data_IF_853291335373
#
_entry.id   IF_853291335373
#
_cell.length_a   1.000
_cell.length_b   1.000
_cell.length_c   1.000
_cell.angle_alpha   90.00
_cell.angle_beta   90.00
_cell.angle_gamma   90.00
#
_symmetry.space_group_name_H-M   'P 1'
#
loop_
_entity.id
_entity.type
_entity.pdbx_description
1 polymer ?
#
# COMPACT_ATOMS: atom_id res chain seq x y z
N UNK A 1 39.57 -28.56 25.27
CA UNK A 1 39.99 -27.83 24.81
C UNK A 1 39.49 -25.99 24.84
N UNK A 2 39.51 -25.73 25.88
CA UNK A 2 38.49 -24.08 25.67
C UNK A 2 39.90 -23.24 25.58
N UNK A 3 40.08 -22.48 24.85
CA UNK A 3 40.57 -21.02 24.50
C UNK A 3 39.87 -20.01 25.21
N UNK A 4 40.76 -19.23 26.17
CA UNK A 4 40.22 -17.98 27.03
C UNK A 4 40.31 -16.70 26.20
N UNK A 5 39.62 -16.01 26.32
CA UNK A 5 39.17 -14.15 27.27
C UNK A 5 40.39 -13.47 26.47
N UNK A 6 40.07 -12.54 25.50
CA UNK A 6 40.45 -11.07 25.71
C UNK A 6 39.17 -9.85 25.38
N UNK A 7 39.41 -8.54 26.24
CA UNK A 7 37.86 -8.13 25.74
C UNK A 7 38.58 -6.54 25.18
N UNK A 8 37.87 -5.52 25.23
CA UNK A 8 38.20 -3.76 25.55
C UNK A 8 37.16 -3.24 24.13
N UNK A 9 36.91 -1.65 24.18
CA UNK A 9 37.35 -1.06 25.30
C UNK A 9 36.18 -0.46 25.74
N UNK A 10 35.85 0.56 26.66
CA UNK A 10 35.11 1.31 27.11
C UNK A 10 35.68 2.92 26.48
N UNK A 11 34.82 3.65 25.65
CA UNK A 11 35.51 4.84 25.42
C UNK A 11 34.45 5.95 26.16
N UNK A 12 35.60 6.30 27.30
CA UNK A 12 35.33 7.80 27.63
C UNK A 12 35.04 8.67 27.07
N UNK A 13 34.23 10.04 27.19
CA UNK A 13 34.39 11.02 27.33
C UNK A 13 35.21 12.16 26.63
N UNK A 14 34.58 12.15 24.96
CA UNK A 14 35.32 13.91 24.60
C UNK A 14 34.53 14.73 24.22
N UNK A 15 34.25 15.84 24.73
CA UNK A 15 33.33 16.96 24.51
C UNK A 15 33.96 18.10 23.23
N UNK A 16 33.45 18.16 22.30
CA UNK A 16 33.60 18.93 21.70
C UNK A 16 32.55 20.43 22.00
N UNK A 17 33.27 21.36 22.80
CA UNK A 17 33.05 22.74 22.63
C UNK A 17 33.01 23.39 20.83
N UNK A 18 32.04 23.54 20.36
CA UNK A 18 31.51 24.49 19.69
C UNK A 18 30.88 25.47 19.68
N UNK A 19 30.82 26.42 19.88
CA UNK A 19 30.44 27.69 19.43
C UNK A 19 30.33 28.29 17.84
N UNK A 20 29.08 28.57 17.86
CA UNK A 20 28.96 29.38 16.25
C UNK A 20 28.36 28.56 15.34
N UNK A 21 26.37 28.72 15.60
CA UNK A 21 26.05 29.10 14.78
C UNK A 21 26.05 28.92 13.46
N UNK A 22 25.59 27.53 12.79
CA UNK A 22 24.79 27.40 11.58
C UNK A 22 23.62 26.11 11.52
N UNK A 23 22.37 26.46 11.78
CA UNK A 23 21.86 25.73 11.39
C UNK A 23 21.71 24.74 10.27
N UNK A 24 22.32 23.80 9.92
CA UNK A 24 21.98 23.10 8.82
C UNK A 24 20.91 22.36 8.92
N UNK A 25 20.01 22.52 7.67
CA UNK A 25 18.95 22.30 7.07
C UNK A 25 19.17 20.45 7.25
N UNK A 26 18.08 20.06 8.11
CA UNK A 26 18.02 18.55 8.01
C UNK A 26 16.79 18.38 9.17
N UNK A 27 15.49 18.72 8.52
CA UNK A 27 14.09 19.13 8.96
C UNK A 27 13.57 18.44 8.04
N UNK A 28 13.49 18.05 7.15
CA UNK A 28 12.97 17.23 6.08
C UNK A 28 11.76 16.90 6.37
N UNK A 29 11.21 16.70 7.75
CA UNK A 29 10.01 15.70 8.41
C UNK A 29 9.17 16.03 9.41
N UNK A 30 9.89 16.86 9.75
CA UNK A 30 9.33 17.59 10.70
C UNK A 30 7.85 18.26 10.75
N UNK A 31 6.97 18.09 11.18
CA UNK A 31 4.98 18.54 10.58
C UNK A 31 5.18 19.27 12.22
N UNK A 32 5.54 20.43 12.31
CA UNK A 32 5.40 21.39 13.80
C UNK A 32 5.49 23.15 13.58
N UNK A 33 4.13 23.42 13.91
CA UNK A 33 3.65 24.81 14.08
C UNK A 33 5.08 25.47 15.39
N UNK A 34 5.70 26.04 15.52
CA UNK A 34 6.87 26.43 16.59
C UNK A 34 6.87 28.27 16.53
N UNK A 35 6.93 28.94 17.87
CA UNK A 35 6.90 29.70 18.46
C UNK A 35 8.39 30.71 17.52
N UNK A 36 8.20 31.54 17.18
CA UNK A 36 9.11 32.74 16.75
C UNK A 36 9.53 33.59 17.30
N UNK A 37 10.24 34.37 17.56
CA UNK A 37 10.43 35.90 17.89
C UNK A 37 10.75 36.23 16.44
N UNK A 38 10.45 37.75 15.68
CA UNK A 38 11.87 38.29 14.60
C UNK A 38 11.10 39.67 14.82
N UNK A 39 11.96 40.32 15.34
CA UNK A 39 12.11 42.21 15.36
C UNK A 39 10.84 42.38 16.48
N UNK A 40 10.90 42.15 17.57
CA UNK A 40 10.39 42.34 18.72
C UNK A 40 8.85 41.58 18.70
N UNK A 41 8.34 41.06 17.19
CA UNK A 41 7.25 40.56 17.01
C UNK A 41 6.65 38.98 17.35
N UNK A 42 6.27 38.23 17.85
CA UNK A 42 5.81 37.10 18.04
C UNK A 42 5.09 36.46 16.48
N UNK A 43 5.08 35.10 16.59
CA UNK A 43 4.44 34.27 15.22
C UNK A 43 4.54 33.36 15.28
N UNK A 44 4.07 32.43 14.52
CA UNK A 44 4.08 31.01 13.86
C UNK A 44 5.08 30.76 12.54
N UNK A 45 5.51 29.79 12.94
CA UNK A 45 6.80 29.30 11.72
C UNK A 45 5.65 28.15 11.47
N UNK A 46 4.84 27.97 10.42
CA UNK A 46 4.63 26.60 9.69
C UNK A 46 5.24 25.60 9.21
N UNK A 47 5.76 24.40 9.68
CA UNK A 47 6.62 23.25 8.88
C UNK A 47 5.94 22.23 8.54
N UNK A 48 5.75 22.25 6.91
CA UNK A 48 4.47 20.79 6.46
C UNK A 48 5.19 20.26 5.07
N UNK A 49 5.77 19.30 5.41
CA UNK A 49 5.76 18.43 3.80
C UNK A 49 7.21 19.35 3.65
N UNK A 50 7.97 19.58 3.90
CA UNK A 50 9.19 20.68 3.56
C UNK A 50 8.86 22.01 2.92
N UNK A 51 7.86 22.68 3.56
CA UNK A 51 7.41 23.75 2.99
C UNK A 51 6.94 24.34 4.51
N UNK A 52 7.64 25.94 4.36
CA UNK A 52 7.52 26.38 5.60
C UNK A 52 6.40 27.89 5.01
N UNK A 53 5.56 28.08 6.13
CA UNK A 53 4.84 29.67 6.26
C UNK A 53 4.90 30.15 7.42
N UNK A 54 5.42 31.70 7.46
CA UNK A 54 5.25 32.29 8.58
C UNK A 54 3.83 33.02 8.62
N UNK A 55 3.60 32.81 9.86
CA UNK A 55 2.35 33.86 10.24
C UNK A 55 2.38 34.94 11.60
N UNK A 56 2.82 36.21 11.36
CA UNK A 56 3.10 37.24 12.31
C UNK A 56 1.83 37.25 13.13
N UNK A 57 1.80 37.21 14.46
CA UNK A 57 0.35 37.81 15.17
C UNK A 57 0.87 38.82 15.77
N UNK A 58 1.29 38.91 16.81
CA UNK A 58 1.49 40.90 17.44
C UNK A 58 2.93 40.88 18.20
N UNK A 59 2.39 41.74 19.02
CA UNK A 59 4.03 42.74 19.90
C UNK A 59 3.37 41.83 21.40
N UNK A 60 4.78 42.31 21.93
CA UNK A 60 4.93 41.49 23.55
C UNK A 60 4.33 40.55 24.43
N UNK A 61 3.44 40.54 25.50
CA UNK A 61 3.40 39.23 26.14
C UNK A 61 2.03 39.01 25.34
N UNK A 62 1.32 39.75 25.51
CA UNK A 62 0.00 39.61 24.65
C UNK A 62 0.55 38.60 23.01
N UNK A 63 1.15 39.18 22.49
CA UNK A 63 1.41 38.71 21.39
C UNK A 63 2.08 37.01 21.50
N UNK A 64 2.59 36.81 22.46
CA UNK A 64 3.49 35.73 22.77
C UNK A 64 2.28 34.72 22.64
N UNK A 65 1.47 35.39 24.08
CA UNK A 65 0.60 34.24 23.98
C UNK A 65 -0.61 33.78 23.63
N UNK A 66 -1.08 34.78 22.40
CA UNK A 66 -1.78 34.62 21.17
C UNK A 66 -1.07 33.76 19.97
N UNK A 67 0.49 34.09 19.81
CA UNK A 67 1.02 33.01 18.96
C UNK A 67 0.97 31.52 19.60
N UNK A 68 0.99 31.26 20.81
CA UNK A 68 1.51 30.28 21.45
C UNK A 68 -0.25 29.38 21.11
N UNK A 69 -1.27 30.12 21.54
CA UNK A 69 -2.30 29.55 21.32
C UNK A 69 -2.69 29.01 19.57
N UNK A 70 -2.15 30.26 18.80
CA UNK A 70 -1.97 29.64 17.62
C UNK A 70 -1.41 28.43 16.93
N UNK A 71 -0.28 28.44 17.74
CA UNK A 71 1.07 27.12 17.22
C UNK A 71 0.38 25.78 17.79
N UNK A 72 -0.74 25.81 19.04
CA UNK A 72 -1.20 25.06 19.44
C UNK A 72 -2.02 24.09 18.50
N UNK A 73 -3.25 25.23 18.07
CA UNK A 73 -4.25 25.05 17.28
C UNK A 73 -3.74 24.23 16.18
N UNK A 74 -3.11 25.06 15.12
CA UNK A 74 -2.11 24.48 14.37
C UNK A 74 -1.48 23.00 14.15
N UNK A 75 -0.93 23.13 15.14
CA UNK A 75 -0.24 21.79 15.73
C UNK A 75 -1.31 20.70 16.15
N UNK A 76 -2.55 20.67 16.43
CA UNK A 76 -3.41 19.97 16.55
C UNK A 76 -4.26 19.80 15.31
N UNK A 77 -4.36 20.63 14.18
CA UNK A 77 -5.06 20.87 13.18
C UNK A 77 -3.72 19.31 12.19
N UNK A 78 -2.31 19.69 12.02
CA UNK A 78 -1.60 19.24 11.83
C UNK A 78 -1.39 17.60 11.53
N UNK A 79 -1.94 17.36 13.41
CA UNK A 79 -1.80 16.25 13.72
C UNK A 79 -3.07 15.41 13.38
N UNK A 80 -4.35 15.85 13.65
CA UNK A 80 -5.55 15.36 12.75
C UNK A 80 -5.38 15.22 11.60
N UNK A 81 -4.88 15.83 10.43
CA UNK A 81 -4.99 15.81 9.13
C UNK A 81 -3.85 14.65 9.06
N UNK A 82 -2.57 14.82 9.82
CA UNK A 82 -1.75 13.33 9.56
C UNK A 82 -2.23 12.21 10.01
N UNK A 83 -3.10 12.14 11.05
CA UNK A 83 -4.04 11.06 11.31
C UNK A 83 -5.32 10.48 10.24
N UNK A 84 -5.62 11.58 9.71
CA UNK A 84 -6.35 11.44 8.41
C UNK A 84 -5.89 10.61 6.93
N UNK A 85 -4.37 11.42 7.25
CA UNK A 85 -3.55 11.31 5.89
C UNK A 85 -3.00 9.53 6.21
N UNK A 86 -2.58 9.46 7.15
CA UNK A 86 -2.58 8.13 7.47
C UNK A 86 -3.58 7.18 7.47
N UNK A 87 -4.73 7.59 7.39
CA UNK A 87 -5.81 6.36 6.95
C UNK A 87 -6.15 6.41 5.66
N UNK A 88 -5.62 6.88 4.53
CA UNK A 88 -5.93 6.74 3.51
C UNK A 88 -4.75 5.84 2.72
N UNK A 89 -5.15 5.52 1.81
CA UNK A 89 -4.55 4.70 0.37
C UNK A 89 -2.94 5.47 -0.02
N UNK A 90 -1.87 4.97 0.25
CA UNK A 90 -0.79 5.22 0.16
C UNK A 90 -0.53 6.65 0.84
N UNK A 91 -0.87 6.70 1.56
CA UNK A 91 -0.71 7.72 2.63
C UNK A 91 0.54 7.77 3.25
N UNK A 92 1.67 6.24 3.34
CA UNK A 92 2.79 6.57 3.46
C UNK A 92 3.69 6.84 2.47
N UNK A 93 3.09 6.76 1.24
CA UNK A 93 4.23 7.10 0.04
C UNK A 93 4.14 8.54 -0.30
N UNK A 94 5.62 8.80 -0.58
CA UNK A 94 5.96 10.51 -1.18
C UNK A 94 6.22 10.32 -2.67
N UNK A 95 4.86 11.25 -3.42
CA UNK A 95 5.18 11.09 -4.73
C UNK A 95 6.56 11.39 -5.56
N UNK A 96 7.51 10.67 -6.10
CA UNK A 96 8.67 10.78 -6.52
C UNK A 96 9.67 9.85 -6.41
N UNK A 97 9.05 9.25 -5.43
CA UNK A 97 10.10 8.13 -4.65
C UNK A 97 9.28 6.58 -5.59
N UNK A 98 10.69 5.61 -4.86
CA UNK A 98 9.67 4.40 -5.55
C UNK A 98 8.89 4.31 -4.92
N UNK A 99 7.81 3.12 -4.75
CA UNK A 99 6.65 2.62 -4.63
C UNK A 99 6.51 1.09 -4.41
N UNK A 100 7.23 0.94 -3.58
CA UNK A 100 7.19 -0.95 -3.38
C UNK A 100 6.04 -1.47 -3.59
N UNK A 101 6.10 -2.35 -4.05
CA UNK A 101 4.20 -3.25 -4.94
C UNK A 101 3.60 -3.91 -3.58
N UNK A 102 4.54 -4.46 -2.95
CA UNK A 102 4.62 -5.92 -1.94
C UNK A 102 3.70 -4.41 -1.20
N UNK A 103 4.32 -3.51 -0.47
CA UNK A 103 3.70 -2.34 0.05
C UNK A 103 1.88 -2.03 -0.39
N UNK A 104 2.34 -1.85 -1.46
CA UNK A 104 1.17 -1.00 -2.59
C UNK A 104 -0.40 -1.84 -1.63
N UNK A 105 0.08 -3.15 -2.08
CA UNK A 105 -1.12 -4.11 -2.33
C UNK A 105 -1.56 -4.42 -0.95
N UNK A 106 -0.64 -4.78 0.21
CA UNK A 106 -0.92 -4.71 1.35
C UNK A 106 -1.78 -3.76 2.14
N UNK A 107 -1.04 -2.08 1.52
CA UNK A 107 -1.92 -0.95 1.92
C UNK A 107 -3.72 -0.68 1.23
N UNK A 108 -3.40 -1.44 0.16
CA UNK A 108 -4.76 -1.24 -1.10
C UNK A 108 -5.50 -2.41 -0.19
N UNK A 109 -5.41 -3.28 0.55
CA UNK A 109 -6.01 -4.55 1.39
C UNK A 109 -6.14 -4.25 2.49
N UNK A 110 -5.71 -3.41 3.10
CA UNK A 110 -6.35 -2.66 4.53
C UNK A 110 -7.33 -1.66 4.06
N UNK A 111 -7.13 -0.57 3.07
CA UNK A 111 -7.36 0.15 3.16
C UNK A 111 -9.10 0.08 2.03
N UNK A 112 -9.14 -0.99 1.49
CA UNK A 112 -10.24 -0.94 0.47
C UNK A 112 -11.18 -2.41 1.33
N UNK A 113 -10.39 -3.20 1.66
CA UNK A 113 -11.33 -4.28 2.41
C UNK A 113 -12.44 -3.89 3.07
N UNK A 114 -12.49 -2.52 4.22
CA UNK A 114 -14.05 -2.61 4.47
C UNK A 114 -15.06 -2.56 3.39
N UNK A 115 -14.45 -2.05 2.59
CA UNK A 115 -15.57 -1.54 1.09
C UNK A 115 -16.23 -2.80 0.10
N UNK A 116 -15.71 -4.30 0.74
CA UNK A 116 -16.34 -5.11 0.04
C UNK A 116 -16.48 -6.36 0.76
N UNK A 117 -17.24 -7.21 0.63
CA UNK A 117 -17.81 -8.66 1.51
C UNK A 117 -16.82 -9.21 1.56
N UNK A 118 -16.47 -9.79 3.07
CA UNK A 118 -15.76 -11.09 3.28
C UNK A 118 -14.74 -11.55 2.56
N UNK A 119 -15.50 -12.45 1.78
CA UNK A 119 -15.42 -13.46 1.02
C UNK A 119 -15.18 -12.95 -0.68
N UNK A 120 -14.93 -11.62 -0.98
CA UNK A 120 -14.45 -11.04 -2.14
C UNK A 120 -13.50 -10.73 -1.32
N UNK A 121 -12.62 -10.03 0.47
CA UNK A 121 -11.55 -9.72 0.22
C UNK A 121 -10.47 -10.80 0.65
N UNK A 122 -10.68 -12.19 0.65
CA UNK A 122 -10.14 -13.15 1.33
C UNK A 122 -9.55 -13.81 -0.48
N UNK A 123 -10.59 -13.80 -1.38
CA UNK A 123 -10.09 -13.73 -2.58
C UNK A 123 -9.35 -12.76 -3.08
N UNK A 124 -9.08 -11.38 -2.81
CA UNK A 124 -7.90 -10.48 -3.23
C UNK A 124 -6.80 -10.65 -2.26
N UNK A 125 -6.82 -11.17 -0.92
CA UNK A 125 -6.04 -11.35 -0.21
C UNK A 125 -4.98 -12.42 -0.92
N UNK A 126 -6.05 -13.96 -1.39
CA UNK A 126 -5.61 -14.73 -1.98
C UNK A 126 -4.62 -14.47 -3.39
N UNK A 127 -5.10 -13.69 -3.64
CA UNK A 127 -4.22 -13.27 -5.42
C UNK A 127 -3.26 -12.34 -4.91
N UNK A 128 -2.91 -11.54 -4.06
CA UNK A 128 -2.28 -10.69 -3.75
C UNK A 128 -0.99 -11.57 -3.09
N UNK A 129 -1.01 -12.15 -2.04
CA UNK A 129 -0.02 -13.26 -1.35
C UNK A 129 0.51 -13.98 -1.92
N UNK A 130 -0.17 -14.96 -2.86
CA UNK A 130 -0.22 -15.99 -2.74
C UNK A 130 0.26 -15.93 -4.76
N UNK A 131 0.72 -14.90 -5.23
CA UNK A 131 0.59 -14.71 -7.01
C UNK A 131 1.21 -13.35 -7.04
N UNK A 132 0.83 -12.47 -6.54
CA UNK A 132 1.37 -11.25 -6.86
C UNK A 132 2.65 -10.84 -5.88
N UNK A 133 2.71 -11.26 -5.48
CA UNK A 133 3.83 -10.32 -4.26
C UNK A 133 4.76 -11.01 -4.05
N UNK A 134 4.64 -12.88 -4.84
CA UNK A 134 5.47 -13.47 -5.00
C UNK A 134 6.41 -12.99 -6.07
N UNK A 135 6.08 -12.47 -7.22
CA UNK A 135 6.20 -11.95 -8.21
C UNK A 135 6.90 -10.84 -8.47
N UNK A 136 6.33 -9.84 -7.89
CA UNK A 136 6.31 -8.61 -8.34
C UNK A 136 7.03 -7.72 -6.83
N UNK A 137 6.51 -8.44 -5.83
CA UNK A 137 6.92 -7.76 -4.65
C UNK A 137 8.08 -6.89 -4.53
N UNK A 138 9.07 -7.15 -4.82
CA UNK A 138 10.37 -6.48 -4.78
C UNK A 138 10.75 -5.25 -5.62
N UNK A 139 9.79 -4.82 -6.80
CA UNK A 139 9.96 -4.44 -7.90
C UNK A 139 8.95 -3.30 -7.41
N UNK A 140 9.55 -1.83 -8.14
CA UNK A 140 8.61 -0.73 -7.85
C UNK A 140 7.33 -0.46 -8.61
N UNK A 141 6.33 0.01 -8.65
CA UNK A 141 5.07 0.25 -8.95
C UNK A 141 4.99 0.74 -10.55
N UNK A 142 5.97 1.97 -10.24
CA UNK A 142 6.05 3.24 -11.16
C UNK A 142 7.56 2.21 -12.19
N UNK A 143 8.02 1.26 -12.07
CA UNK A 143 8.83 0.35 -12.84
C UNK A 143 8.50 -0.89 -13.54
N UNK A 144 7.58 -1.35 -13.35
CA UNK A 144 6.83 -2.37 -14.13
C UNK A 144 6.94 -1.66 -15.74
N UNK A 145 6.79 -2.81 -16.49
CA UNK A 145 7.29 -3.41 -17.80
C UNK A 145 6.24 -4.27 -18.51
N UNK A 146 5.60 -4.24 -19.79
CA UNK A 146 5.11 -4.71 -20.24
C UNK A 146 5.29 -6.49 -20.23
N UNK A 147 7.05 -6.64 -20.40
CA UNK A 147 7.59 -7.74 -20.27
C UNK A 147 7.04 -8.37 -19.10
N UNK A 148 7.24 -7.87 -18.14
CA UNK A 148 6.58 -8.48 -16.88
C UNK A 148 5.51 -9.18 -16.48
N UNK A 149 4.51 -8.43 -17.11
CA UNK A 149 3.72 -8.93 -17.22
C UNK A 149 3.17 -10.22 -17.65
N UNK A 150 3.90 -9.87 -18.84
CA UNK A 150 4.32 -11.31 -19.84
C UNK A 150 5.25 -12.85 -19.13
N UNK A 151 6.01 -12.04 -18.66
CA UNK A 151 7.00 -13.17 -17.69
C UNK A 151 5.95 -13.47 -17.02
N UNK A 152 5.27 -13.09 -15.81
CA UNK A 152 4.37 -13.27 -14.61
C UNK A 152 3.29 -14.77 -15.34
N UNK A 153 2.64 -14.20 -16.45
CA UNK A 153 1.25 -14.65 -16.61
C UNK A 153 2.26 -16.40 -17.33
N UNK A 154 3.16 -16.23 -17.92
CA UNK A 154 3.76 -17.37 -18.99
C UNK A 154 4.42 -18.36 -17.38
N UNK A 155 4.88 -17.93 -16.79
CA UNK A 155 4.81 -18.40 -15.53
C UNK A 155 3.97 -19.13 -14.61
N UNK A 156 3.00 -18.81 -14.45
CA UNK A 156 1.48 -18.94 -13.99
C UNK A 156 1.15 -19.62 -14.75
N UNK A 157 0.87 -19.77 -16.00
CA UNK A 157 0.64 -20.79 -16.85
C UNK A 157 1.46 -22.24 -17.00
N UNK A 158 2.49 -21.94 -17.34
CA UNK A 158 3.52 -23.13 -17.26
C UNK A 158 3.51 -23.98 -15.85
N UNK A 159 3.32 -23.77 -14.86
CA UNK A 159 2.92 -24.15 -13.48
C UNK A 159 1.62 -24.69 -13.37
N UNK A 160 0.69 -24.78 -14.60
CA UNK A 160 -0.85 -25.50 -15.00
C UNK A 160 -1.94 -24.45 -14.24
N UNK A 161 -1.47 -22.97 -13.93
CA UNK A 161 -2.76 -22.09 -13.07
C UNK A 161 -3.83 -22.30 -13.93
N UNK A 162 -5.34 -22.10 -13.80
CA UNK A 162 -6.12 -21.78 -14.57
C UNK A 162 -6.24 -20.27 -15.26
N UNK A 163 -6.37 -19.58 -16.13
CA UNK A 163 -6.68 -18.59 -16.75
C UNK A 163 -7.15 -17.50 -15.87
N UNK A 164 -8.85 -17.69 -15.30
CA UNK A 164 -9.18 -17.23 -14.79
C UNK A 164 -8.80 -16.25 -13.45
N UNK A 165 -8.03 -17.17 -12.52
CA UNK A 165 -7.30 -16.87 -11.27
C UNK A 165 -6.22 -15.84 -11.38
N UNK A 166 -5.20 -15.99 -12.99
CA UNK A 166 -4.05 -15.46 -13.19
C UNK A 166 -5.05 -14.00 -13.88
N UNK A 167 -5.86 -13.86 -14.21
CA UNK A 167 -6.30 -12.71 -14.78
C UNK A 167 -7.09 -11.89 -13.45
N UNK A 168 -7.60 -12.77 -12.77
CA UNK A 168 -8.27 -12.13 -11.48
C UNK A 168 -6.91 -11.30 -10.29
N UNK A 169 -5.70 -11.78 -10.38
CA UNK A 169 -4.79 -11.49 -9.81
C UNK A 169 -4.27 -10.33 -10.21
N UNK A 170 -4.01 -10.14 -11.88
CA UNK A 170 -3.42 -8.95 -12.39
C UNK A 170 -5.10 -7.83 -12.45
N UNK A 171 -6.60 -8.24 -12.20
CA UNK A 171 -7.20 -7.09 -12.18
C UNK A 171 -7.01 -6.34 -10.52
N UNK A 172 -6.61 -7.19 -9.66
CA UNK A 172 -5.98 -6.78 -8.39
C UNK A 172 -4.83 -5.57 -8.87
N UNK A 173 -4.03 -5.47 -9.65
CA UNK A 173 -2.80 -4.66 -9.86
C UNK A 173 -3.43 -3.69 -10.25
N UNK A 174 -4.41 -4.10 -11.60
CA UNK A 174 -4.94 -2.75 -12.42
C UNK A 174 -5.19 -1.88 -11.39
N UNK A 175 -6.27 -2.15 -10.21
CA UNK A 175 -7.36 -1.75 -9.67
C UNK A 175 -5.81 -0.72 -8.60
N UNK A 176 -5.41 -1.50 -8.21
CA UNK A 176 -3.90 -0.71 -6.99
C UNK A 176 -3.34 0.56 -8.02
N UNK A 177 -2.78 0.59 -9.18
CA UNK A 177 -2.23 0.89 -10.17
C UNK A 177 -3.31 2.29 -10.64
N UNK A 178 -4.45 2.34 -10.74
CA UNK A 178 -5.58 3.41 -11.05
C UNK A 178 -5.54 3.80 -9.88
N UNK A 179 -5.78 3.49 -8.78
CA UNK A 179 -5.95 4.37 -7.52
C UNK A 179 -4.62 5.04 -7.04
N UNK A 180 -3.45 4.75 -7.73
CA UNK A 180 -2.36 5.70 -7.48
C UNK A 180 -1.93 6.22 -8.21
N UNK A 181 -2.79 6.45 -9.55
CA UNK A 181 -2.96 7.69 -10.38
C UNK A 181 -3.83 8.24 -10.12
N UNK A 182 -4.72 8.25 -9.91
CA UNK A 182 -6.00 8.97 -8.98
C UNK A 182 -5.64 10.13 -8.38
N UNK A 183 -4.49 9.42 -7.26
CA UNK A 183 -3.75 9.84 -6.20
C UNK A 183 -2.53 10.80 -6.28
N UNK A 184 -2.28 10.98 -7.75
CA UNK A 184 -1.10 11.05 -7.61
C UNK A 184 0.23 10.33 -7.08
N UNK A 185 0.26 9.69 -6.79
CA UNK A 185 1.49 8.87 -6.56
C UNK A 185 2.08 8.61 -7.79
N UNK A 186 1.52 8.10 -8.86
CA UNK A 186 1.88 7.82 -10.11
C UNK A 186 1.53 9.17 -11.28
N UNK A 187 2.44 9.80 -12.25
CA UNK A 187 1.90 10.04 -13.06
C UNK A 187 2.10 9.92 -14.33
N UNK A 188 2.10 8.07 -14.42
CA UNK A 188 1.86 7.59 -15.81
C UNK A 188 1.09 6.46 -15.63
N UNK A 189 0.49 6.24 -16.30
CA UNK A 189 0.39 4.43 -16.24
C UNK A 189 1.16 3.22 -16.74
N UNK A 190 2.03 2.62 -15.80
CA UNK A 190 3.11 2.29 -16.63
C UNK A 190 2.33 0.76 -16.99
N UNK A 191 1.43 0.26 -16.78
CA UNK A 191 0.42 -0.86 -17.40
C UNK A 191 -0.67 -0.43 -18.32
N UNK A 192 -1.27 0.27 -19.05
CA UNK A 192 -1.87 0.68 -19.74
C UNK A 192 -2.13 -0.78 -20.53
N UNK A 193 -1.55 -2.38 -20.99
CA UNK A 193 -2.32 -2.70 -21.95
C UNK A 193 -2.25 -4.49 -20.49
N UNK A 194 -1.86 -4.10 -19.18
CA UNK A 194 -1.92 -5.34 -18.58
C UNK A 194 -2.98 -6.63 -18.95
N UNK A 195 -3.91 -6.48 -18.88
CA UNK A 195 -5.33 -7.37 -19.21
C UNK A 195 -5.13 -7.91 -20.39
N UNK A 196 -4.91 -7.12 -21.41
CA UNK A 196 -4.72 -7.58 -22.79
C UNK A 196 -4.00 -8.47 -23.19
N UNK A 197 -2.62 -8.38 -22.43
CA UNK A 197 -1.35 -9.00 -23.22
C UNK A 197 -1.57 -10.41 -21.79
N UNK A 198 -1.66 -10.25 -20.54
CA UNK A 198 -2.06 -11.73 -20.10
C UNK A 198 -3.30 -12.56 -20.79
N UNK A 199 -4.27 -11.83 -21.49
CA UNK A 199 -5.02 -12.78 -22.60
C UNK A 199 -4.64 -12.91 -23.50
N UNK A 200 -3.66 -12.30 -24.23
CA UNK A 200 -2.73 -12.84 -24.94
C UNK A 200 -2.14 -14.20 -24.84
N UNK A 201 -1.36 -14.34 -23.42
CA UNK A 201 -0.49 -15.41 -23.19
C UNK A 201 -1.45 -16.27 -22.62
N UNK A 202 -2.59 -15.86 -22.22
CA UNK A 202 -3.70 -16.98 -21.82
C UNK A 202 -3.98 -17.77 -22.77
N UNK A 203 -4.32 -17.35 -24.26
CA UNK A 203 -4.83 -18.00 -25.59
C UNK A 203 -3.62 -18.99 -26.10
N UNK A 204 -2.29 -18.17 -25.83
CA UNK A 204 -1.13 -19.47 -26.33
C UNK A 204 -0.76 -20.16 -25.74
N UNK A 205 -0.68 -20.45 -24.03
CA UNK A 205 -0.43 -21.42 -23.16
C UNK A 205 -1.58 -22.05 -21.78
N UNK A 206 -2.55 -21.36 -22.11
CA UNK A 206 -3.50 -21.20 -21.14
C UNK A 206 -4.29 -22.46 -21.36
N UNK A 207 -4.48 -23.49 -20.82
CA UNK A 207 -5.49 -24.92 -20.97
C UNK A 207 -7.03 -24.07 -20.88
N UNK A 208 -7.67 -24.58 -21.91
CA UNK A 208 -8.48 -24.76 -22.16
C UNK A 208 -9.55 -25.04 -21.32
N UNK A 209 -10.71 -23.89 -21.08
CA UNK A 209 -11.93 -23.81 -19.65
C UNK A 209 -12.53 -25.58 -20.01
N UNK A 210 -12.37 -26.08 -18.74
CA UNK A 210 -12.79 -27.17 -18.93
C UNK A 210 -14.70 -26.98 -18.72
N UNK A 211 -15.45 -27.05 -19.53
CA UNK A 211 -16.68 -26.75 -19.97
C UNK A 211 -17.43 -27.98 -18.68
N UNK A 212 -18.14 -26.81 -17.51
CA UNK A 212 -18.88 -27.66 -16.47
C UNK A 212 -20.09 -28.37 -17.44
N UNK A 213 -19.96 -29.68 -17.38
CA UNK A 213 -20.74 -30.78 -18.03
C UNK A 213 -22.07 -30.47 -17.43
N UNK A 214 -23.36 -30.67 -17.84
CA UNK A 214 -24.72 -30.29 -17.69
C UNK A 214 -25.21 -31.89 -17.83
N UNK A 215 -25.52 -31.82 -16.54
CA UNK A 215 -25.84 -33.31 -16.02
C UNK A 215 -26.71 -34.07 -17.30
N UNK A 216 -26.91 -35.65 -17.66
CA UNK A 216 -27.51 -35.93 -18.16
C UNK A 216 -29.13 -36.34 -17.40
N UNK A 217 -30.35 -36.82 -18.17
CA UNK A 217 -31.10 -37.29 -17.07
C UNK A 217 -31.04 -38.51 -16.66
N UNK A 218 -30.23 -39.04 -16.57
CA UNK A 218 -29.53 -40.72 -16.38
C UNK A 218 -29.01 -40.20 -14.95
N UNK A 219 -27.96 -39.40 -15.01
CA UNK A 219 -27.16 -38.97 -14.05
C UNK A 219 -28.36 -38.44 -13.11
N UNK A 220 -28.76 -37.34 -13.44
CA UNK A 220 -29.78 -36.47 -12.32
C UNK A 220 -31.17 -37.43 -11.77
N UNK A 221 -31.49 -38.19 -12.42
CA UNK A 221 -32.14 -39.89 -11.92
C UNK A 221 -31.27 -40.68 -11.00
N UNK A 222 -30.21 -41.01 -11.13
CA UNK A 222 -29.36 -41.36 -10.27
C UNK A 222 -28.79 -40.60 -8.93
N UNK A 223 -28.93 -39.68 -9.10
CA UNK A 223 -28.54 -38.60 -7.66
C UNK A 223 -30.14 -38.63 -7.02
N UNK A 224 -31.14 -38.43 -7.54
CA UNK A 224 -32.33 -37.99 -6.59
C UNK A 224 -32.93 -39.36 -6.89
N UNK A 225 -32.29 -40.72 -6.87
CA UNK A 225 -32.75 -41.80 -6.05
C UNK A 225 -32.08 -42.38 -4.88
N UNK A 226 -30.46 -41.96 -5.39
CA UNK A 226 -29.57 -42.06 -4.38
C UNK A 226 -29.92 -40.93 -3.23
N UNK A 227 -29.95 -39.71 -3.29
CA UNK A 227 -30.74 -38.82 -2.29
C UNK A 227 -32.05 -39.18 -1.54
N UNK A 228 -32.35 -39.73 -2.17
CA UNK A 228 -34.10 -40.34 -1.82
C UNK A 228 -33.77 -41.51 -0.51
N UNK A 229 -32.66 -42.23 -1.00
CA UNK A 229 -32.19 -43.55 0.11
C UNK A 229 -31.62 -43.30 1.21
N UNK A 230 -30.78 -41.79 1.00
CA UNK A 230 -29.60 -41.86 2.13
C UNK A 230 -29.72 -40.42 2.40
N UNK A 231 -30.40 -39.16 2.10
CA UNK A 231 -30.39 -37.98 2.42
C UNK A 231 -32.17 -37.74 2.24
N UNK A 232 -33.18 -38.03 2.96
CA UNK A 232 -34.44 -38.08 2.73
C UNK A 232 -34.82 -36.57 2.83
N UNK A 233 -34.17 -35.30 3.89
CA UNK A 233 -34.79 -34.33 4.20
C UNK A 233 -34.34 -33.14 2.93
N UNK A 234 -33.20 -33.54 2.12
CA UNK A 234 -33.09 -32.88 0.71
C UNK A 234 -33.43 -33.26 -0.06
N UNK A 235 -33.69 -34.35 -0.44
CA UNK A 235 -34.79 -35.25 -1.51
C UNK A 235 -36.02 -34.18 -2.40
N UNK A 236 -36.59 -33.50 -1.35
CA UNK A 236 -37.37 -32.85 -2.40
C UNK A 236 -37.28 -31.47 -2.55
N UNK A 237 -35.94 -30.83 -2.61
CA UNK A 237 -35.06 -29.46 -2.87
C UNK A 237 -34.48 -29.72 -4.15
N UNK A 238 -34.01 -31.05 -4.36
CA UNK A 238 -33.13 -31.09 -5.88
C UNK A 238 -34.06 -31.28 -7.21
#
# INVERSE_FOLDING_TARGET
MPLASAPVPLYSTLVPRCTGQAWNDSSEEAVAAILQQKRGRWGVLTLYRGRRKWQTVGEGEEGRRASQALATEVNRQLELRARRESSEFLGWHVPGTPLPIDRAFYDWLLHYGPTVRRATLERYRTHVENQLVPYFGPKDLAGIRDTDVIGFASTAFAAGAARDPVLNALSCMRRVVHLALERGHLETNPLPRLVRLAKQVARAQGKTKVRADAWTKEEAATLLTFSSKHEPHFYPLL
#
